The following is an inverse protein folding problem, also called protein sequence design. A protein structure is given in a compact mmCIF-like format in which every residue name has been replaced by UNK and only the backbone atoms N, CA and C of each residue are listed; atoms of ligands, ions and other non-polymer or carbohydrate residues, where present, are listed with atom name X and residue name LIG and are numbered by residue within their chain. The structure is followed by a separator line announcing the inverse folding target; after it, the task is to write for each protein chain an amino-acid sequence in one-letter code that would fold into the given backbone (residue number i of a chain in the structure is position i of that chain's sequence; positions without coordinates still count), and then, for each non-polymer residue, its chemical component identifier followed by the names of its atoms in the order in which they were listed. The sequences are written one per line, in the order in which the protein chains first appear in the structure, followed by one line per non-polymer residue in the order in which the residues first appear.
data_IF_839174267552
#
_entry.id   IF_839174267552
#
_cell.length_a   1.000
_cell.length_b   1.000
_cell.length_c   1.000
_cell.angle_alpha   90.00
_cell.angle_beta   90.00
_cell.angle_gamma   90.00
#
_symmetry.space_group_name_H-M   'P 1'
#
loop_
_entity.id
_entity.type
_entity.pdbx_description
1 polymer ?
#
# COMPACT_ATOMS: atom_id res chain seq x y z
N UNK A 1 -3.06 -13.55 8.34
CA UNK A 1 -1.85 -14.23 7.29
C UNK A 1 -3.02 -15.36 6.32
N UNK A 2 -2.77 -15.90 5.28
CA UNK A 2 -3.32 -16.83 4.71
C UNK A 2 -2.23 -18.01 4.20
N UNK A 3 -2.30 -19.01 4.72
CA UNK A 3 -1.51 -20.15 4.78
C UNK A 3 -1.86 -21.42 3.95
N UNK A 4 -2.14 -21.41 2.68
CA UNK A 4 -2.65 -22.06 1.86
C UNK A 4 -1.32 -22.78 1.70
N UNK A 5 -1.26 -24.21 1.79
CA UNK A 5 -0.25 -25.30 1.19
C UNK A 5 0.04 -25.15 -0.33
N UNK A 6 1.02 -24.14 -0.99
CA UNK A 6 1.68 -24.70 -2.49
C UNK A 6 2.04 -26.25 -2.69
N UNK A 7 1.20 -26.32 -3.84
CA UNK A 7 1.60 -28.08 -4.10
C UNK A 7 1.95 -27.74 -5.46
N UNK A 8 3.16 -28.42 -6.06
CA UNK A 8 3.42 -28.55 -7.37
C UNK A 8 3.32 -30.08 -8.21
N UNK A 9 2.32 -30.20 -9.40
CA UNK A 9 2.22 -31.18 -9.89
C UNK A 9 2.96 -31.02 -11.60
N UNK A 10 3.30 -31.79 -12.21
CA UNK A 10 3.93 -32.01 -13.32
C UNK A 10 3.10 -33.19 -14.36
N UNK A 11 2.41 -31.99 -15.38
CA UNK A 11 1.64 -33.11 -15.92
C UNK A 11 2.52 -33.79 -17.20
N UNK A 12 2.82 -35.03 -17.31
CA UNK A 12 3.90 -35.57 -18.22
C UNK A 12 3.46 -35.63 -19.87
N UNK A 13 2.11 -35.24 -20.15
CA UNK A 13 1.39 -35.70 -21.41
C UNK A 13 1.77 -33.74 -21.79
N UNK A 14 1.57 -32.87 -21.21
CA UNK A 14 1.78 -31.37 -21.42
C UNK A 14 2.88 -30.74 -21.52
N UNK A 15 4.42 -31.90 -20.61
CA UNK A 15 5.47 -31.60 -20.68
C UNK A 15 5.56 -30.27 -19.72
N UNK A 16 4.70 -29.88 -18.48
CA UNK A 16 4.14 -28.47 -17.54
C UNK A 16 4.36 -28.53 -16.27
N UNK A 17 4.77 -27.64 -15.57
CA UNK A 17 4.63 -27.80 -14.68
C UNK A 17 3.77 -26.85 -13.86
N UNK A 18 2.67 -27.28 -13.10
CA UNK A 18 1.17 -26.59 -12.73
C UNK A 18 1.48 -26.29 -11.27
N UNK A 19 0.99 -25.28 -10.59
CA UNK A 19 1.51 -25.23 -8.93
C UNK A 19 -0.28 -24.82 -8.72
N UNK A 20 -0.58 -25.82 -8.06
CA UNK A 20 -2.01 -25.62 -6.89
C UNK A 20 -1.65 -25.01 -5.98
N UNK A 21 -2.87 -23.84 -5.97
CA UNK A 21 -2.07 -22.63 -4.65
C UNK A 21 -1.81 -21.35 -5.43
N UNK A 22 -1.90 -20.65 -6.76
CA UNK A 22 -1.67 -19.75 -7.29
C UNK A 22 -2.08 -18.52 -6.62
N UNK A 23 -2.90 -18.31 -6.01
CA UNK A 23 -3.41 -17.10 -5.61
C UNK A 23 -2.58 -16.42 -4.75
N UNK A 24 -1.56 -16.95 -4.40
CA UNK A 24 -0.35 -16.64 -3.51
C UNK A 24 1.00 -15.72 -4.29
N UNK A 25 0.88 -16.58 -5.88
CA UNK A 25 1.80 -16.01 -6.77
C UNK A 25 1.36 -14.43 -7.39
N UNK A 26 -0.07 -14.58 -7.37
CA UNK A 26 -0.56 -13.56 -8.31
C UNK A 26 -0.72 -12.49 -7.42
N UNK A 27 -0.61 -12.20 -6.42
CA UNK A 27 -0.84 -11.12 -5.37
C UNK A 27 0.82 -11.00 -5.30
N UNK A 28 1.72 -11.43 -5.10
CA UNK A 28 3.53 -11.17 -5.15
C UNK A 28 3.67 -10.23 -6.50
N UNK A 29 3.21 -10.96 -7.92
CA UNK A 29 2.95 -10.06 -9.08
C UNK A 29 2.60 -8.62 -9.23
N UNK A 30 1.36 -8.78 -8.56
CA UNK A 30 0.52 -7.57 -8.40
C UNK A 30 1.01 -6.53 -7.62
N UNK A 31 1.84 -6.77 -6.50
CA UNK A 31 2.92 -6.21 -5.59
C UNK A 31 3.97 -5.33 -6.01
N UNK A 32 4.39 -6.13 -7.03
CA UNK A 32 5.67 -5.54 -7.48
C UNK A 32 5.69 -4.75 -8.53
N UNK A 33 4.46 -5.28 -9.28
CA UNK A 33 3.86 -4.38 -10.30
C UNK A 33 3.24 -3.27 -9.89
N UNK A 34 2.45 -2.89 -8.56
CA UNK A 34 2.20 -1.91 -7.92
C UNK A 34 3.18 -1.11 -7.54
N UNK A 35 4.64 -1.35 -7.02
CA UNK A 35 5.66 -0.81 -6.82
C UNK A 35 6.53 -0.41 -8.05
N UNK A 36 6.23 -0.54 -8.98
CA UNK A 36 6.84 -0.27 -10.34
C UNK A 36 5.91 0.73 -10.93
N UNK A 37 4.88 1.04 -10.90
CA UNK A 37 3.84 1.82 -11.38
C UNK A 37 4.16 3.02 -11.45
N UNK A 38 3.71 3.52 -12.37
CA UNK A 38 3.48 5.40 -12.41
C UNK A 38 2.72 5.93 -12.29
N UNK A 39 2.55 7.52 -11.61
CA UNK A 39 1.27 7.93 -11.95
C UNK A 39 1.13 8.43 -13.00
N UNK A 40 -0.22 8.36 -13.20
CA UNK A 40 -1.38 8.31 -14.62
C UNK A 40 -0.99 9.77 -14.91
N UNK A 41 0.01 9.87 -16.18
CA UNK A 41 0.02 11.40 -16.83
C UNK A 41 1.52 11.42 -16.82
N UNK A 42 2.38 10.39 -15.94
CA UNK A 42 3.66 11.42 -15.61
C UNK A 42 4.62 9.83 -15.86
N UNK A 43 5.62 10.16 -15.61
CA UNK A 43 7.03 9.22 -15.76
C UNK A 43 7.47 9.09 -14.15
N UNK A 44 7.06 9.82 -13.49
CA UNK A 44 7.27 9.64 -11.65
C UNK A 44 6.85 8.02 -11.20
N UNK A 45 7.47 7.55 -10.49
CA UNK A 45 6.62 6.21 -9.82
C UNK A 45 5.52 6.71 -8.74
N UNK A 46 5.16 5.75 -8.53
CA UNK A 46 4.24 6.18 -7.06
C UNK A 46 5.04 5.75 -5.64
N UNK A 47 5.98 4.85 -6.33
CA UNK A 47 6.59 4.72 -4.45
C UNK A 47 7.99 5.43 -4.54
N UNK A 48 8.28 6.11 -3.63
CA UNK A 48 9.66 7.11 -3.80
C UNK A 48 10.11 6.75 -1.98
N UNK A 49 11.37 6.59 -2.01
CA UNK A 49 12.02 7.46 -1.08
C UNK A 49 11.80 8.05 0.38
N UNK A 50 11.29 8.12 1.30
CA UNK A 50 11.11 9.36 1.98
C UNK A 50 9.49 9.53 2.16
N UNK A 51 8.91 8.72 1.34
CA UNK A 51 7.08 8.73 1.41
C UNK A 51 6.69 7.35 1.30
N UNK A 52 5.63 7.35 2.25
CA UNK A 52 4.40 6.14 2.36
C UNK A 52 3.38 6.60 1.84
N UNK A 53 3.17 5.46 0.89
CA UNK A 53 2.09 5.02 -0.33
C UNK A 53 1.22 3.79 0.60
N UNK A 54 -0.32 4.52 0.32
CA UNK A 54 -1.64 3.24 0.69
C UNK A 54 -2.58 3.83 -0.42
N UNK A 55 -2.59 2.29 -0.92
CA UNK A 55 -3.46 2.11 -2.28
C UNK A 55 -4.85 1.44 -2.41
N UNK A 56 -5.53 2.09 -2.71
CA UNK A 56 -6.89 1.79 -2.72
C UNK A 56 -7.81 1.52 -4.03
N UNK A 57 -9.00 1.19 -3.92
CA UNK A 57 -9.85 1.43 -4.98
C UNK A 57 -11.30 1.61 -4.90
N UNK A 58 -11.92 1.75 -3.62
CA UNK A 58 -12.91 2.35 -2.76
C UNK A 58 -12.88 3.77 -2.13
N UNK A 59 -13.43 4.58 -2.66
CA UNK A 59 -14.09 6.27 -2.10
C UNK A 59 -13.80 6.17 -0.72
N UNK A 60 -14.54 5.37 0.33
CA UNK A 60 -14.12 4.75 1.71
C UNK A 60 -13.17 4.53 2.09
N UNK A 61 -12.71 3.28 1.52
CA UNK A 61 -10.90 3.45 2.26
C UNK A 61 -10.41 5.05 2.12
N UNK A 62 -10.50 5.80 0.57
CA UNK A 62 -10.00 6.73 0.93
C UNK A 62 -10.27 7.95 2.11
N UNK A 63 -11.20 8.03 2.50
CA UNK A 63 -11.30 9.01 3.27
C UNK A 63 -11.42 8.48 4.27
N UNK A 64 -11.28 7.13 4.82
CA UNK A 64 -11.19 6.45 6.42
C UNK A 64 -9.13 6.53 6.21
N UNK A 65 -8.48 6.48 5.55
CA UNK A 65 -7.18 6.69 5.59
C UNK A 65 -6.54 7.93 5.50
N UNK A 66 -7.44 8.97 4.92
CA UNK A 66 -7.03 10.12 5.31
C UNK A 66 -7.34 10.49 6.39
N UNK A 67 -8.59 10.34 7.37
CA UNK A 67 -8.23 10.21 8.39
C UNK A 67 -6.85 9.96 9.28
N UNK A 68 -6.79 8.41 8.74
CA UNK A 68 -5.50 8.15 9.99
C UNK A 68 -4.21 9.07 9.41
N UNK A 69 -3.90 9.19 8.64
CA UNK A 69 -2.84 10.02 7.95
C UNK A 69 -2.84 11.43 8.19
N UNK A 70 -4.12 12.53 8.38
CA UNK A 70 -3.94 13.51 9.39
C UNK A 70 -4.04 13.26 10.71
N UNK A 71 -4.08 12.25 11.29
CA UNK A 71 -3.77 11.95 12.47
C UNK A 71 -2.66 12.09 13.18
N UNK A 72 -1.54 10.99 12.21
CA UNK A 72 -0.30 10.91 12.02
C UNK A 72 0.17 12.77 12.04
N UNK A 73 -0.31 13.09 11.02
CA UNK A 73 0.56 14.28 10.54
C UNK A 73 0.09 14.99 11.98
N UNK A 74 -0.53 15.05 12.99
CA UNK A 74 -1.01 16.16 13.75
C UNK A 74 0.05 15.79 14.78
N UNK A 75 0.11 14.73 14.68
CA UNK A 75 1.64 13.70 15.92
C UNK A 75 2.91 13.73 15.36
N UNK A 76 3.13 14.63 13.90
CA UNK A 76 4.52 15.11 13.32
C UNK A 76 5.29 13.68 12.82
N UNK A 77 4.18 13.03 12.71
CA UNK A 77 5.11 11.72 11.08
C UNK A 77 5.07 11.91 9.97
N UNK A 78 4.54 13.06 9.75
CA UNK A 78 4.13 12.92 8.35
C UNK A 78 4.38 14.97 8.02
N UNK A 79 4.86 15.39 6.96
CA UNK A 79 5.12 17.02 6.40
C UNK A 79 3.40 17.07 6.07
N UNK A 80 3.89 18.30 5.54
CA UNK A 80 2.53 19.32 4.69
C UNK A 80 2.52 18.32 3.52
N UNK A 81 3.51 17.88 2.93
CA UNK A 81 3.11 17.14 1.11
C UNK A 81 2.44 15.76 1.37
N UNK A 82 1.34 15.82 1.62
CA UNK A 82 0.02 14.69 1.28
C UNK A 82 -0.14 14.99 -0.17
N UNK A 83 0.04 14.05 -1.01
CA UNK A 83 -0.82 14.04 -2.34
C UNK A 83 -2.01 13.11 -2.79
N UNK A 84 -2.90 13.14 -3.04
CA UNK A 84 -3.74 12.16 -3.96
C UNK A 84 -3.64 11.71 -5.19
N UNK A 85 -2.95 10.64 -5.98
CA UNK A 85 -2.73 10.24 -7.08
C UNK A 85 -3.22 8.78 -7.62
N UNK A 86 -3.64 9.07 -9.55
CA UNK A 86 -4.20 8.02 -9.58
C UNK A 86 -2.98 6.83 -9.92
N UNK A 87 -3.08 5.60 -10.31
CA UNK A 87 -2.05 4.77 -11.10
C UNK A 87 -2.19 4.53 -12.51
N UNK A 88 -1.52 4.59 -12.94
CA UNK A 88 -1.36 4.36 -14.33
C UNK A 88 -1.99 2.62 -14.68
N UNK A 89 -2.26 2.03 -15.68
CA UNK A 89 -3.33 0.75 -15.52
C UNK A 89 -2.51 -0.38 -15.59
N UNK A 90 -2.28 -1.31 -14.51
CA UNK A 90 -1.46 -2.39 -15.09
C UNK A 90 -2.85 -3.43 -15.25
N UNK A 91 -1.86 -4.32 -15.92
CA UNK A 91 -2.42 -5.36 -16.68
C UNK A 91 -3.46 -6.03 -15.39
N UNK A 92 -4.92 -6.19 -15.66
CA UNK A 92 -6.12 -6.95 -14.75
C UNK A 92 -5.84 -6.34 -13.16
N UNK A 93 -5.73 -4.97 -13.44
CA UNK A 93 -5.94 -4.17 -12.62
C UNK A 93 -5.73 -2.16 -12.89
N UNK A 94 -7.48 -2.37 -13.15
CA UNK A 94 -7.75 0.00 -13.24
C UNK A 94 -8.18 0.33 -11.66
N UNK A 95 -7.63 1.62 -12.31
CA UNK A 95 -8.43 2.65 -11.47
C UNK A 95 -8.44 2.64 -10.11
N UNK A 96 -6.91 2.27 -9.45
CA UNK A 96 -6.55 1.96 -8.59
C UNK A 96 -5.65 3.97 -8.19
N UNK A 97 -6.27 4.13 -6.86
CA UNK A 97 -5.44 5.85 -6.64
C UNK A 97 -4.44 5.03 -5.38
N UNK A 98 -3.53 6.37 -4.46
CA UNK A 98 -2.90 6.35 -4.07
C UNK A 98 -2.82 7.52 -3.13
N UNK A 99 -3.05 7.02 -2.03
CA UNK A 99 -2.68 8.30 -0.84
C UNK A 99 -1.28 8.38 -0.72
N UNK A 100 -0.27 9.53 -0.93
CA UNK A 100 1.15 9.15 -0.83
C UNK A 100 1.35 10.44 0.00
N UNK A 101 2.15 10.66 1.25
CA UNK A 101 2.22 11.20 2.13
C UNK A 101 4.20 11.10 2.75
N UNK A 102 4.64 12.13 2.42
CA UNK A 102 6.28 12.64 2.91
C UNK A 102 6.31 11.96 4.18
N UNK A 103 7.21 11.56 4.38
CA UNK A 103 7.60 11.15 5.97
C UNK A 103 8.40 12.05 6.56
N UNK A 104 8.12 12.85 7.99
CA UNK A 104 8.88 13.59 8.67
C UNK A 104 9.65 12.98 9.66
N UNK A 105 11.61 13.13 9.29
CA UNK A 105 12.28 12.50 9.47
C UNK A 105 12.52 12.87 11.10
N UNK A 106 12.80 12.39 12.40
CA UNK A 106 13.45 12.84 13.52
C UNK A 106 14.53 12.34 13.72
N UNK A 107 15.85 13.12 14.08
CA UNK A 107 16.72 12.56 14.18
C UNK A 107 17.03 12.48 15.45
N UNK A 108 16.54 12.21 16.59
CA UNK A 108 16.67 12.36 17.81
C UNK A 108 16.32 11.01 18.85
N UNK A 109 16.56 10.40 19.39
CA UNK A 109 16.37 9.77 20.60
C UNK A 109 15.04 9.77 21.50
N UNK A 110 14.09 10.08 20.73
CA UNK A 110 12.82 10.30 21.78
C UNK A 110 12.56 8.74 21.57
N UNK A 111 11.87 8.29 23.00
CA UNK A 111 11.17 7.23 23.27
C UNK A 111 10.04 6.65 22.18
N UNK A 112 9.97 5.78 21.31
CA UNK A 112 9.26 5.52 20.18
C UNK A 112 7.73 5.48 21.09
N UNK A 113 6.83 7.07 20.78
CA UNK A 113 5.14 6.62 21.09
C UNK A 113 4.68 5.87 20.01
N UNK A 114 3.91 4.98 20.58
CA UNK A 114 3.38 4.14 19.43
C UNK A 114 1.77 4.45 20.03
N UNK A 115 1.10 4.64 19.34
CA UNK A 115 -0.24 4.79 19.13
C UNK A 115 -1.15 3.87 18.79
N UNK A 116 -1.99 3.16 19.87
CA UNK A 116 -2.65 2.24 19.60
C UNK A 116 -4.72 2.81 18.45
N UNK A 117 -5.02 2.04 18.08
CA UNK A 117 -6.34 1.93 17.05
C UNK A 117 -7.59 2.70 18.24
N UNK A 118 -7.17 2.56 19.17
CA UNK A 118 -8.58 2.85 19.76
C UNK A 118 -8.07 4.51 20.73
N UNK A 119 -7.15 4.96 20.64
CA UNK A 119 -6.28 6.37 21.07
C UNK A 119 -6.33 7.08 19.77
N UNK A 120 -6.35 6.63 18.55
CA UNK A 120 -6.86 7.28 17.40
C UNK A 120 -8.26 7.38 17.34
N UNK A 121 -9.38 6.38 17.22
CA UNK A 121 -10.84 6.52 17.35
C UNK A 121 -10.65 7.70 18.65
N UNK A 122 -10.81 7.56 19.97
CA UNK A 122 -10.87 8.82 20.82
C UNK A 122 -10.49 9.99 20.40
N UNK A 123 -9.05 10.58 19.57
CA UNK A 123 -9.27 11.42 18.95
C UNK A 123 -9.78 11.95 17.79
N UNK A 124 -10.38 11.12 17.33
CA UNK A 124 -11.23 11.65 15.88
C UNK A 124 -12.73 11.50 16.66
N UNK A 125 -13.14 10.90 17.51
CA UNK A 125 -14.28 11.77 18.01
C UNK A 125 -14.63 12.85 19.43
N UNK A 126 -13.10 13.51 19.35
CA UNK A 126 -13.09 14.96 20.06
C UNK A 126 -13.44 15.80 19.20
#
# INVERSE_FOLDING_TARGET
VYNTSLSIRFRMDEKRFDVDGTYNARYEIIKKRIDKSYIKGTNERVTQSGKMVVIYSQKEDELEYLRYIRFLKSKGYFTNNIEIVELEGLQGVTGLKAIRAEILYHSGQEPEKTYTYEELMQELES
#
